data_IF_785339629126
#
_entry.id   IF_785339629126
#
_cell.length_a   1.000
_cell.length_b   1.000
_cell.length_c   1.000
_cell.angle_alpha   90.00
_cell.angle_beta   90.00
_cell.angle_gamma   90.00
#
_symmetry.space_group_name_H-M   'P 1'
#
loop_
_entity.id
_entity.type
_entity.pdbx_description
1 polymer ?
#
# COMPACT_ATOMS: atom_id res chain seq x y z
N UNK A 1 -16.95 7.70 16.84
CA UNK A 1 -16.14 6.75 16.27
C UNK A 1 -17.43 5.80 15.25
N UNK A 2 -17.15 6.02 14.29
CA UNK A 2 -17.37 5.01 13.49
C UNK A 2 -16.12 4.46 12.77
N UNK A 3 -16.04 3.02 13.28
CA UNK A 3 -14.18 1.90 12.63
C UNK A 3 -15.30 1.09 12.09
N UNK A 4 -14.70 1.34 10.86
CA UNK A 4 -15.37 0.53 9.79
C UNK A 4 -14.26 -0.96 9.01
N UNK A 5 -14.44 -2.20 9.52
CA UNK A 5 -13.64 -2.81 8.70
C UNK A 5 -13.86 -3.98 7.47
N UNK A 6 -13.13 -3.38 6.74
CA UNK A 6 -13.17 -4.35 4.94
C UNK A 6 -12.64 -5.43 5.41
N UNK A 7 -13.10 -6.85 5.19
CA UNK A 7 -12.31 -7.68 5.31
C UNK A 7 -12.45 -8.20 3.46
N UNK A 8 -11.17 -8.88 3.14
CA UNK A 8 -10.88 -9.19 2.32
C UNK A 8 -10.04 -10.72 2.97
N UNK A 9 -10.71 -12.13 1.18
CA UNK A 9 -10.17 -12.92 1.26
C UNK A 9 -9.17 -13.02 -0.50
N UNK A 10 -8.27 -14.06 -0.84
CA UNK A 10 -8.01 -13.85 -2.17
C UNK A 10 -8.89 -14.41 -3.14
N UNK A 11 -9.19 -13.49 -4.26
CA UNK A 11 -10.29 -14.11 -5.37
C UNK A 11 -11.08 -13.16 -5.09
N UNK A 12 -10.95 -11.64 -4.81
CA UNK A 12 -12.02 -10.69 -4.28
C UNK A 12 -12.19 -9.78 -5.59
N UNK A 13 -11.23 -10.00 -6.65
CA UNK A 13 -11.27 -8.92 -7.90
C UNK A 13 -10.59 -7.89 -7.45
N UNK A 14 -10.78 -6.67 -8.32
CA UNK A 14 -11.19 -5.22 -8.40
C UNK A 14 -11.71 -4.79 -7.63
N UNK A 15 -11.46 -4.46 -5.93
CA UNK A 15 -12.49 -3.04 -5.12
C UNK A 15 -12.05 -1.55 -5.57
N UNK A 16 -13.21 -0.63 -5.12
CA UNK A 16 -12.29 0.59 -4.84
C UNK A 16 -13.26 0.70 -3.31
N UNK A 17 -11.99 1.35 -2.39
CA UNK A 17 -13.10 1.68 -1.38
C UNK A 17 -13.28 3.67 -1.18
N UNK A 18 -14.18 4.24 -0.94
CA UNK A 18 -13.91 5.39 -1.12
C UNK A 18 -14.53 5.94 0.03
N UNK A 19 -13.40 6.34 1.55
CA UNK A 19 -13.97 6.56 2.53
C UNK A 19 -14.84 8.40 2.62
N UNK A 20 -15.43 8.29 3.72
CA UNK A 20 -16.40 9.63 3.75
C UNK A 20 -16.49 10.36 5.54
N UNK A 21 -15.02 10.46 5.79
CA UNK A 21 -14.86 10.70 6.97
C UNK A 21 -15.16 12.37 7.12
N UNK A 22 -14.95 12.53 8.47
CA UNK A 22 -15.50 13.98 9.09
C UNK A 22 -14.28 14.35 10.08
N UNK A 23 -14.12 15.47 9.11
CA UNK A 23 -12.25 16.31 9.95
C UNK A 23 -12.54 16.23 11.71
N UNK A 24 -13.58 15.79 12.87
CA UNK A 24 -13.54 15.65 14.00
C UNK A 24 -13.89 14.58 14.65
N UNK A 25 -13.77 13.57 13.99
CA UNK A 25 -13.55 11.81 14.11
C UNK A 25 -12.80 11.68 14.64
N UNK A 26 -12.01 10.84 15.91
CA UNK A 26 -11.14 9.86 15.52
C UNK A 26 -11.88 8.31 15.02
N UNK A 27 -10.88 8.24 13.90
CA UNK A 27 -11.66 6.92 13.20
C UNK A 27 -10.60 5.96 13.21
N UNK A 28 -10.87 4.52 13.37
CA UNK A 28 -9.62 3.59 12.99
C UNK A 28 -10.17 2.56 12.24
N UNK A 29 -10.58 2.97 11.10
CA UNK A 29 -10.99 2.12 9.69
C UNK A 29 -9.45 1.15 9.48
N UNK A 30 -9.95 0.05 8.86
CA UNK A 30 -8.93 -0.71 8.87
C UNK A 30 -9.74 -1.23 7.87
N UNK A 31 -8.50 -1.90 6.50
CA UNK A 31 -8.52 -3.27 5.75
C UNK A 31 -8.00 -4.69 6.72
N UNK A 32 -8.76 -5.72 6.71
CA UNK A 32 -8.12 -6.70 7.37
C UNK A 32 -8.03 -8.11 5.87
N UNK A 33 -7.15 -8.34 5.85
CA UNK A 33 -6.84 -9.78 5.22
C UNK A 33 -6.91 -11.02 5.95
N UNK A 34 -7.53 -12.27 5.64
CA UNK A 34 -7.24 -13.15 6.72
C UNK A 34 -6.16 -14.09 6.15
N UNK A 35 -5.99 -15.39 6.14
CA UNK A 35 -4.81 -15.96 5.72
C UNK A 35 -4.49 -16.23 4.69
N UNK A 36 -5.56 -16.07 3.42
CA UNK A 36 -4.98 -16.15 2.02
C UNK A 36 -4.17 -14.91 1.49
N UNK A 37 -4.35 -14.49 2.06
CA UNK A 37 -3.38 -12.79 1.88
C UNK A 37 -2.02 -12.79 2.13
N UNK A 38 -1.26 -12.68 2.53
CA UNK A 38 0.10 -12.75 3.36
C UNK A 38 0.83 -11.36 2.80
N UNK A 39 0.75 -10.69 4.26
CA UNK A 39 1.87 -9.55 4.31
C UNK A 39 3.20 -8.50 3.02
N UNK A 40 3.42 -9.96 2.46
CA UNK A 40 4.62 -10.57 1.48
C UNK A 40 3.95 -10.23 0.03
N UNK A 41 2.49 -10.85 -0.03
CA UNK A 41 1.99 -10.74 -1.05
C UNK A 41 1.25 -9.60 -1.98
N UNK A 42 1.56 -8.36 -0.63
CA UNK A 42 0.71 -6.97 -0.92
C UNK A 42 2.05 -6.24 -1.72
N UNK A 43 1.73 -5.39 -2.51
CA UNK A 43 2.21 -4.15 -2.91
C UNK A 43 1.20 -3.17 -3.08
N UNK A 44 2.25 -1.98 -2.78
CA UNK A 44 1.68 -0.81 -2.59
C UNK A 44 1.82 -0.28 -3.54
N UNK A 45 0.85 0.55 -4.77
CA UNK A 45 1.44 1.74 -5.51
C UNK A 45 0.56 2.84 -5.39
N UNK A 46 0.71 4.37 -6.01
CA UNK A 46 0.24 5.35 -5.76
C UNK A 46 -0.23 5.46 -7.10
N UNK A 47 -1.68 5.43 -7.44
CA UNK A 47 -2.15 5.82 -9.01
C UNK A 47 -1.06 6.92 -9.94
N UNK A 48 -1.05 6.83 -11.03
CA UNK A 48 -1.02 7.74 -11.97
C UNK A 48 -0.99 9.35 -11.95
N UNK A 49 -2.15 9.67 -11.47
CA UNK A 49 -3.07 11.09 -11.08
C UNK A 49 -2.34 11.18 -9.61
N UNK A 50 -2.37 10.63 -8.90
CA UNK A 50 -1.67 10.73 -7.49
C UNK A 50 -2.51 11.14 -6.68
N UNK A 51 -3.94 10.23 -6.82
CA UNK A 51 -4.74 10.92 -5.99
C UNK A 51 -5.15 9.31 -5.05
N UNK A 52 -5.04 8.21 -5.64
CA UNK A 52 -5.28 7.09 -4.99
C UNK A 52 -4.11 6.11 -4.30
N UNK A 53 -4.26 5.44 -3.54
CA UNK A 53 -3.49 4.32 -3.01
C UNK A 53 -4.22 3.12 -3.67
N UNK A 54 -3.61 1.67 -4.15
CA UNK A 54 -3.62 0.92 -4.86
C UNK A 54 -3.00 -0.06 -4.04
N UNK A 55 -3.88 -1.19 -2.99
CA UNK A 55 -2.80 -2.44 -3.20
C UNK A 55 -3.28 -3.46 -4.32
N UNK A 56 -2.46 -4.05 -3.97
CA UNK A 56 -2.09 -5.26 -5.10
C UNK A 56 -2.01 -6.84 -4.50
N UNK A 57 -2.48 -7.70 -4.74
CA UNK A 57 -2.15 -8.60 -4.32
C UNK A 57 -1.49 -9.34 -5.56
N UNK A 58 -0.14 -9.76 -5.40
CA UNK A 58 1.16 -10.63 -6.41
C UNK A 58 0.26 -12.11 -6.84
N UNK A 59 0.45 -12.34 -7.92
CA UNK A 59 -0.25 -13.60 -8.29
C UNK A 59 -1.89 -14.01 -8.98
N UNK A 60 -2.33 -12.52 -8.86
CA UNK A 60 -3.68 -12.62 -9.07
C UNK A 60 -3.81 -10.83 -9.41
N UNK A 61 -5.17 -10.61 -10.22
CA UNK A 61 -5.34 -9.27 -10.79
C UNK A 61 -6.29 -8.41 -9.31
N UNK A 62 -5.79 -9.23 -8.15
CA UNK A 62 -7.05 -8.91 -7.16
C UNK A 62 -6.24 -7.53 -6.91
N UNK A 63 -7.33 -6.54 -6.35
CA UNK A 63 -6.08 -5.31 -6.18
C UNK A 63 -7.70 -4.43 -5.57
N UNK A 64 -7.27 -3.43 -4.48
CA UNK A 64 -7.76 -2.30 -3.66
C UNK A 64 -7.73 -1.39 -4.12
N UNK A 65 -8.72 -0.35 -4.67
CA UNK A 65 -7.82 1.32 -4.79
C UNK A 65 -8.91 1.86 -3.45
N UNK A 66 -7.72 2.58 -3.32
CA UNK A 66 -8.74 3.90 -2.01
C UNK A 66 -8.31 4.86 -2.51
N UNK A 67 -9.53 5.54 -2.96
CA UNK A 67 -10.16 6.89 -3.64
C UNK A 67 -9.49 7.85 -2.63
N UNK A 68 -8.95 8.92 -3.46
CA UNK A 68 -8.47 10.12 -2.04
C UNK A 68 -7.39 9.92 -1.51
N UNK A 69 -7.22 8.93 -1.15
CA UNK A 69 -6.19 8.62 0.16
C UNK A 69 -5.31 9.41 0.32
N UNK A 70 -4.30 9.52 -1.25
CA UNK A 70 -3.32 10.54 -1.22
C UNK A 70 -3.22 12.13 -0.45
N UNK A 71 -4.38 12.81 -1.61
CA UNK A 71 -4.64 13.63 -1.13
C UNK A 71 -6.05 15.13 0.03
N UNK A 72 -6.78 13.76 0.08
CA UNK A 72 -7.74 14.07 1.55
C UNK A 72 -7.43 12.88 2.69
N UNK A 73 -7.19 14.06 3.58
CA UNK A 73 -7.50 12.76 4.98
C UNK A 73 -8.02 12.67 5.41
N UNK A 74 -9.77 12.72 5.12
CA UNK A 74 -11.34 12.47 5.51
C UNK A 74 -11.28 10.60 4.42
N UNK A 75 -10.61 10.22 3.64
CA UNK A 75 -10.60 9.31 2.86
C UNK A 75 -9.72 8.17 3.47
N UNK A 76 -8.89 8.34 4.31
CA UNK A 76 -7.72 7.37 4.43
C UNK A 76 -7.76 6.45 5.40
N UNK A 77 -8.26 4.90 4.89
CA UNK A 77 -7.82 3.58 5.92
C UNK A 77 -6.87 3.91 6.38
N UNK A 78 -6.99 4.01 8.08
CA UNK A 78 -6.15 4.07 8.76
C UNK A 78 -4.54 3.07 9.12
N UNK A 79 -5.39 1.74 8.77
CA UNK A 79 -4.39 0.81 8.74
C UNK A 79 -4.50 -0.54 8.13
N UNK A 80 -3.74 -1.59 7.31
CA UNK A 80 -3.91 -2.67 7.09
C UNK A 80 -3.67 -3.92 8.09
N UNK A 81 -4.65 -4.87 8.19
CA UNK A 81 -4.24 -5.73 8.98
C UNK A 81 -4.31 -7.41 8.28
N UNK A 82 -3.23 -7.74 8.81
CA UNK A 82 -2.71 -9.30 8.21
C UNK A 82 -3.30 -10.49 9.04
N UNK A 83 -3.86 -11.08 8.88
CA UNK A 83 -3.64 -12.88 9.80
C UNK A 83 -2.52 -13.06 11.05
N UNK A 84 -1.43 -12.87 10.17
CA UNK A 84 -0.49 -13.11 11.04
C UNK A 84 0.19 -11.93 12.09
N UNK A 85 -0.63 -10.70 12.43
CA UNK A 85 -0.66 -9.90 13.35
C UNK A 85 0.66 -9.06 12.67
N UNK A 86 0.93 -8.80 11.42
CA UNK A 86 1.20 -7.72 11.12
C UNK A 86 0.38 -6.60 10.74
N UNK A 87 0.51 -5.42 11.05
CA UNK A 87 -0.36 -4.16 10.80
C UNK A 87 0.05 -2.86 10.01
N UNK A 88 0.09 -2.44 8.89
CA UNK A 88 0.58 -1.27 8.53
C UNK A 88 -0.39 -0.15 8.57
N UNK A 89 0.12 1.16 9.07
CA UNK A 89 -0.40 1.98 9.37
C UNK A 89 -0.42 2.93 7.97
N UNK A 90 -1.29 4.06 7.66
CA UNK A 90 -1.18 4.54 6.81
C UNK A 90 0.06 5.34 6.42
N UNK A 91 0.97 5.85 7.24
CA UNK A 91 2.52 6.04 6.87
C UNK A 91 3.09 5.10 6.49
N UNK A 92 2.99 3.89 6.61
CA UNK A 92 3.72 2.42 6.20
C UNK A 92 3.11 2.42 4.91
N UNK A 93 1.43 2.66 4.46
CA UNK A 93 1.57 2.48 2.98
C UNK A 93 2.08 3.38 2.08
N UNK A 94 1.66 4.67 2.57
CA UNK A 94 2.68 5.98 1.86
C UNK A 94 3.79 5.55 1.69
N UNK A 95 4.33 5.05 2.65
CA UNK A 95 6.19 4.68 2.60
C UNK A 95 6.83 3.54 1.25
N UNK A 96 5.75 2.77 0.96
CA UNK A 96 5.55 1.16 0.74
C UNK A 96 5.27 1.98 -1.49
N UNK A 97 4.19 2.98 -1.39
CA UNK A 97 4.16 3.06 -2.21
C UNK A 97 5.08 4.27 -3.06
N UNK A 98 5.73 4.80 -2.16
CA UNK A 98 7.09 5.42 -2.65
C UNK A 98 8.53 4.46 -3.05
N UNK A 99 8.57 3.00 -2.35
CA UNK A 99 9.62 2.00 -2.84
C UNK A 99 9.93 2.67 -3.98
N UNK A 100 11.18 2.70 -4.21
CA UNK A 100 11.51 2.30 -6.11
C UNK A 100 10.95 0.77 -6.13
N UNK A 101 10.43 0.05 -6.50
CA UNK A 101 10.00 -1.27 -7.57
C UNK A 101 11.22 -1.62 -8.42
N UNK A 102 11.69 -3.07 -8.53
CA UNK A 102 12.70 -3.69 -9.38
C UNK A 102 12.75 -2.96 -10.78
N UNK A 103 11.43 -3.05 -11.57
CA UNK A 103 10.90 -2.17 -12.45
C UNK A 103 11.29 -0.57 -12.55
N UNK A 104 11.36 0.48 -11.82
CA UNK A 104 12.47 1.32 -11.46
C UNK A 104 13.35 1.60 -11.52
N UNK A 105 14.21 -0.12 -10.47
CA UNK A 105 15.87 0.36 -10.41
C UNK A 105 16.27 -0.54 -11.85
N UNK A 106 15.30 -1.17 -12.48
CA UNK A 106 15.97 -1.48 -14.38
C UNK A 106 15.62 -0.12 -14.90
N UNK A 107 14.73 0.60 -14.76
CA UNK A 107 14.75 1.72 -15.41
C UNK A 107 16.17 3.32 -14.67
N UNK A 108 16.07 3.02 -13.79
CA UNK A 108 17.06 3.97 -13.34
C UNK A 108 19.00 3.57 -12.98
N UNK A 109 19.07 1.74 -13.71
CA UNK A 109 20.27 0.95 -14.02
C UNK A 109 20.96 1.85 -14.86
N UNK A 110 20.18 2.40 -16.10
CA UNK A 110 21.35 3.11 -16.39
C UNK A 110 21.77 4.45 -17.00
N UNK A 111 21.32 5.08 -15.70
CA UNK A 111 21.47 6.74 -15.05
C UNK A 111 22.41 6.52 -13.33
N UNK A 112 21.93 5.72 -12.94
CA UNK A 112 23.07 5.36 -11.62
C UNK A 112 24.31 4.05 -11.97
N UNK A 113 24.75 4.07 -12.97
CA UNK A 113 26.37 3.13 -13.21
C UNK A 113 27.12 4.50 -12.02
N UNK A 114 27.89 3.88 -11.41
CA UNK A 114 28.58 3.89 -10.98
C UNK A 114 29.17 5.01 -9.62
N UNK A 115 28.54 4.91 -8.35
CA UNK A 115 29.73 4.63 -7.39
C UNK A 115 30.12 3.79 -6.38
N UNK A 116 29.77 2.48 -6.54
CA UNK A 116 30.33 1.66 -5.55
C UNK A 116 31.14 0.63 -6.05
N UNK A 117 32.52 0.87 -6.41
CA UNK A 117 33.56 0.39 -6.70
C UNK A 117 34.78 0.86 -5.74
N UNK A 118 34.90 0.28 -5.18
CA UNK A 118 36.43 0.68 -4.75
C UNK A 118 36.99 -0.25 -3.02
N UNK A 119 36.71 -1.29 -3.02
CA UNK A 119 37.18 -2.38 -2.28
C UNK A 119 38.33 -2.68 -2.69
N UNK A 120 39.17 -2.26 -1.75
CA UNK A 120 41.11 -2.86 -1.61
C UNK A 120 41.08 -2.43 -0.09
N UNK A 121 40.97 -3.84 0.75
CA UNK A 121 42.04 -4.86 0.30
C UNK A 121 43.34 -4.91 0.97
N UNK A 122 43.95 -5.25 2.28
CA UNK A 122 45.14 -5.13 3.14
C UNK A 122 45.09 -3.99 3.92
#
# INVERSE_FOLDING_TARGET
AHNDVYKFSRGFGQDVISEAGWSNESWNDAIEFDATVAASDVTIEQSSDGNHLILKIAGSEDRITMEWAVTDANYRIDQVRFADGTVWSFADLIARAQAPTAADEMFNGTNFSETTQGGAGN
#
